data_IF_044168511236
#
_entry.id   IF_044168511236
#
_cell.length_a   1.000
_cell.length_b   1.000
_cell.length_c   1.000
_cell.angle_alpha   90.00
_cell.angle_beta   90.00
_cell.angle_gamma   90.00
#
_symmetry.space_group_name_H-M   'P 1'
#
loop_
_entity.id
_entity.type
_entity.pdbx_description
1 polymer ?
#
# COMPACT_ATOMS: atom_id res chain seq x y z
N UNK A 1 16.76 9.36 9.28
CA UNK A 1 16.60 8.86 7.74
C UNK A 1 14.90 8.58 8.55
N UNK A 2 13.68 8.57 7.88
CA UNK A 2 12.26 9.31 8.61
C UNK A 2 11.76 7.40 8.48
N UNK A 3 12.06 6.56 7.56
CA UNK A 3 11.76 5.31 7.45
C UNK A 3 12.28 4.24 7.91
N UNK A 4 11.84 3.20 8.65
CA UNK A 4 12.60 1.97 9.16
C UNK A 4 12.45 0.93 8.29
N UNK A 5 13.44 -0.13 7.38
CA UNK A 5 12.46 -0.66 6.23
C UNK A 5 14.04 -2.36 7.30
N UNK A 6 13.22 -3.12 7.43
CA UNK A 6 13.99 -4.23 8.33
C UNK A 6 14.31 -5.38 7.12
N UNK A 7 14.66 -7.02 7.59
CA UNK A 7 14.46 -8.24 7.04
C UNK A 7 12.93 -8.48 7.17
N UNK A 8 12.15 -7.94 8.43
CA UNK A 8 10.55 -8.09 8.64
C UNK A 8 9.34 -6.95 7.72
N UNK A 9 10.07 -6.43 7.07
CA UNK A 9 9.57 -5.06 5.95
C UNK A 9 9.63 -3.94 6.90
N UNK A 10 8.16 -3.46 6.15
CA UNK A 10 7.67 -1.74 6.76
C UNK A 10 7.70 -1.78 8.03
N UNK A 11 8.03 -0.71 9.27
CA UNK A 11 7.72 -0.18 10.05
C UNK A 11 6.21 0.90 10.44
N UNK A 12 5.19 0.04 10.32
CA UNK A 12 4.32 1.14 10.29
C UNK A 12 4.04 1.60 11.58
N UNK A 13 4.11 1.15 12.60
CA UNK A 13 3.95 1.71 14.33
C UNK A 13 5.10 3.06 13.96
N UNK A 14 5.64 3.03 13.41
CA UNK A 14 6.82 4.38 13.16
C UNK A 14 6.64 5.53 12.61
N UNK A 15 5.63 5.20 11.69
CA UNK A 15 4.56 6.37 10.80
C UNK A 15 3.84 6.93 11.78
N UNK A 16 4.40 8.71 11.90
CA UNK A 16 3.13 9.82 12.38
C UNK A 16 2.31 10.40 11.18
N UNK A 17 0.44 9.67 11.62
CA UNK A 17 -0.42 9.65 10.33
C UNK A 17 -1.02 11.51 11.19
N UNK A 18 -0.81 11.88 12.33
CA UNK A 18 -1.13 13.38 12.61
C UNK A 18 -1.15 14.15 11.54
N UNK A 19 -1.75 15.13 11.48
CA UNK A 19 -1.83 16.46 9.99
C UNK A 19 -1.48 15.87 8.71
N UNK A 20 -1.17 14.36 8.41
CA UNK A 20 -0.97 14.07 6.88
C UNK A 20 -2.40 14.33 5.88
N UNK A 21 -1.79 14.72 4.76
CA UNK A 21 -3.09 14.85 3.67
C UNK A 21 -3.50 13.77 3.66
N UNK A 22 -5.61 13.67 3.87
CA UNK A 22 -6.49 12.42 3.34
C UNK A 22 -5.56 11.54 2.17
N UNK A 23 -5.00 12.06 1.72
CA UNK A 23 -4.73 11.28 0.40
C UNK A 23 -3.77 10.00 0.31
N UNK A 24 -2.56 10.86 1.60
CA UNK A 24 -1.26 10.19 2.08
C UNK A 24 -1.87 9.07 3.32
N UNK A 25 -3.05 9.19 3.96
CA UNK A 25 -3.49 9.09 4.73
C UNK A 25 -4.37 7.38 4.32
N UNK A 26 -4.71 7.66 3.15
CA UNK A 26 -5.27 6.81 2.49
C UNK A 26 -4.46 5.53 1.37
N UNK A 27 -3.06 6.34 1.15
CA UNK A 27 -2.36 5.14 0.84
C UNK A 27 -1.39 4.93 1.61
N UNK A 28 -1.50 4.98 2.90
CA UNK A 28 -0.50 4.53 4.03
C UNK A 28 -1.49 3.27 4.37
N UNK A 29 -2.68 3.56 4.64
CA UNK A 29 -3.97 2.33 5.12
C UNK A 29 -3.64 1.04 4.14
N UNK A 30 -3.76 1.71 2.82
CA UNK A 30 -3.43 0.62 1.67
C UNK A 30 -2.51 -0.14 1.46
N UNK A 31 -1.15 0.56 2.12
CA UNK A 31 0.12 -0.08 1.74
C UNK A 31 0.15 -1.49 2.84
N UNK A 32 -0.36 -0.85 4.35
CA UNK A 32 -0.18 -1.64 5.46
C UNK A 32 -1.59 -2.74 5.24
N UNK A 33 -2.54 -2.55 4.44
CA UNK A 33 -3.64 -3.61 4.37
C UNK A 33 -2.69 -5.15 3.09
N UNK A 34 -1.86 -4.15 2.36
CA UNK A 34 -1.49 -5.09 1.72
C UNK A 34 -0.33 -5.83 2.05
N UNK A 35 0.76 -5.33 3.08
CA UNK A 35 1.76 -5.84 3.24
C UNK A 35 0.76 -6.94 4.69
N UNK A 36 0.06 -6.68 5.30
CA UNK A 36 0.02 -7.13 6.26
C UNK A 36 -1.52 -8.39 6.34
N UNK A 37 -1.91 -8.25 5.20
CA UNK A 37 -3.51 -9.16 4.85
C UNK A 37 -5.03 -8.28 5.76
N UNK A 38 -4.58 -7.00 6.28
CA UNK A 38 -5.33 -6.36 6.96
C UNK A 38 -6.31 -5.62 6.15
N UNK A 39 -7.92 -5.54 6.78
CA UNK A 39 -8.98 -4.67 5.93
C UNK A 39 -9.13 -3.14 6.24
N UNK A 40 -7.62 -2.95 6.49
CA UNK A 40 -7.75 -0.92 6.49
C UNK A 40 -8.51 -0.27 5.75
N UNK A 41 -8.59 -0.83 4.26
CA UNK A 41 -9.26 -0.19 3.88
C UNK A 41 -10.44 -0.59 2.83
N UNK A 42 -11.27 0.10 2.54
CA UNK A 42 -12.58 -0.52 1.69
C UNK A 42 -12.58 -0.15 0.11
N UNK A 43 -13.37 -0.74 -0.37
CA UNK A 43 -14.01 -0.42 -1.83
C UNK A 43 -14.47 0.59 -2.11
N UNK A 44 -15.00 1.56 -1.21
CA UNK A 44 -15.99 2.55 -0.93
C UNK A 44 -14.64 3.34 -0.67
N UNK A 45 -13.38 3.67 -0.29
CA UNK A 45 -12.67 4.44 0.12
C UNK A 45 -11.68 4.66 -0.96
N UNK A 46 -11.44 3.28 -2.03
CA UNK A 46 -11.20 3.26 -3.38
C UNK A 46 -11.38 4.42 -4.16
N UNK A 47 -12.99 4.19 -4.18
CA UNK A 47 -14.02 4.54 -4.96
C UNK A 47 -13.94 6.09 -5.10
N UNK A 48 -13.51 6.89 -3.90
CA UNK A 48 -13.48 8.42 -3.66
C UNK A 48 -12.31 8.95 -3.86
N UNK A 49 -12.92 9.83 -5.21
CA UNK A 49 -11.95 10.56 -5.63
C UNK A 49 -11.61 11.87 -4.78
N UNK A 50 -11.85 12.05 -4.11
CA UNK A 50 -11.62 13.47 -2.73
C UNK A 50 -10.46 12.32 -1.32
N UNK A 51 -10.84 11.03 -1.45
CA UNK A 51 -10.01 10.52 -0.51
C UNK A 51 -8.49 10.02 -1.37
N UNK A 52 -8.46 9.46 -2.32
CA UNK A 52 -7.74 8.51 -3.14
C UNK A 52 -7.83 9.28 -4.68
N UNK A 53 -6.72 10.10 -5.08
CA UNK A 53 -6.74 10.31 -6.75
C UNK A 53 -6.55 9.03 -7.52
N UNK A 54 -6.17 9.25 -8.99
CA UNK A 54 -6.14 8.89 -9.88
C UNK A 54 -4.66 7.77 -9.27
N UNK A 55 -3.65 9.08 -9.45
CA UNK A 55 -2.37 8.36 -9.36
C UNK A 55 -2.09 7.59 -7.99
N UNK A 56 -2.73 8.38 -7.06
CA UNK A 56 -2.86 6.94 -5.33
C UNK A 56 -3.48 5.87 -5.92
N UNK A 57 -4.48 5.53 -6.64
CA UNK A 57 -5.39 4.45 -7.35
C UNK A 57 -4.75 3.47 -7.79
N UNK A 58 -3.95 4.10 -9.01
CA UNK A 58 -3.41 3.68 -9.73
C UNK A 58 -2.06 2.57 -9.02
N UNK A 59 -1.06 3.61 -8.11
CA UNK A 59 -0.01 3.22 -6.92
C UNK A 59 -0.75 1.94 -6.27
N UNK A 60 -1.74 1.83 -5.97
CA UNK A 60 -2.42 0.80 -4.91
C UNK A 60 -2.52 -0.49 -5.72
N UNK A 61 -3.25 -0.07 -7.02
CA UNK A 61 -3.65 -1.36 -7.53
C UNK A 61 -2.68 -1.77 -8.53
N UNK A 62 -0.73 -1.16 -8.57
CA UNK A 62 -0.09 -1.52 -8.98
C UNK A 62 0.73 -2.88 -7.60
N UNK A 63 0.38 -2.28 -6.68
CA UNK A 63 0.93 -2.48 -5.19
C UNK A 63 0.38 -4.16 -5.22
N UNK A 64 -0.97 -3.76 -5.13
CA UNK A 64 -1.96 -5.52 -5.31
C UNK A 64 -1.65 -6.35 -6.20
N UNK A 65 -1.33 -6.04 -7.65
CA UNK A 65 -0.69 -6.92 -7.89
C UNK A 65 0.48 -7.49 -8.20
N UNK A 66 1.55 -6.91 -7.68
CA UNK A 66 2.98 -7.31 -7.69
C UNK A 66 2.58 -8.37 -6.05
N UNK A 67 1.97 -7.81 -4.84
CA UNK A 67 1.90 -8.51 -4.50
C UNK A 67 1.07 -10.03 -4.40
N UNK A 68 0.29 -9.83 -5.41
CA UNK A 68 -0.27 -11.58 -5.81
C UNK A 68 0.02 -11.91 -6.67
N UNK A 69 0.72 -11.55 -7.75
CA UNK A 69 1.58 -12.16 -8.62
C UNK A 69 3.11 -11.75 -8.78
N UNK A 70 3.33 -11.46 -8.29
CA UNK A 70 4.87 -11.27 -8.34
C UNK A 70 6.16 -12.01 -7.73
N UNK A 71 5.44 -13.24 -7.30
CA UNK A 71 6.26 -14.32 -7.34
C UNK A 71 6.09 -15.08 -8.05
N UNK A 72 4.89 -15.70 -8.57
CA UNK A 72 4.69 -15.91 -9.55
C UNK A 72 5.27 -15.86 -11.26
N UNK A 73 5.64 -14.22 -11.40
CA UNK A 73 5.82 -13.67 -12.80
C UNK A 73 7.64 -14.07 -12.26
N UNK A 74 8.07 -13.24 -11.51
CA UNK A 74 9.34 -13.83 -11.09
C UNK A 74 10.08 -15.22 -11.40
N UNK A 75 9.35 -15.90 -11.18
CA UNK A 75 8.92 -17.84 -10.95
C UNK A 75 9.33 -18.13 -12.46
N UNK A 76 8.19 -17.11 -13.11
CA UNK A 76 8.09 -17.58 -14.58
C UNK A 76 9.31 -17.43 -15.56
N UNK A 77 9.85 -16.05 -15.13
CA UNK A 77 11.35 -15.77 -16.05
C UNK A 77 12.26 -16.64 -16.00
N UNK A 78 12.62 -17.05 -14.51
CA UNK A 78 13.51 -18.04 -14.00
C UNK A 78 13.35 -19.46 -14.75
N UNK A 79 12.29 -19.57 -15.50
CA UNK A 79 12.06 -20.99 -16.33
C UNK A 79 12.68 -20.88 -17.82
#
# INVERSE_FOLDING_TARGET
>A
MIWKFDACGFDFQSVQLSGIQPELYSVYQAAKAISTGSRNITLANLASPELVTDEAFHLIVCALLLAKYGDAILNFERR
#
